data_IF_539632823981
#
_entry.id   IF_539632823981
#
_cell.length_a   1.000
_cell.length_b   1.000
_cell.length_c   1.000
_cell.angle_alpha   90.00
_cell.angle_beta   90.00
_cell.angle_gamma   90.00
#
_symmetry.space_group_name_H-M   'P 1'
#
loop_
_entity.id
_entity.type
_entity.pdbx_description
1 polymer ?
#
# COMPACT_ATOMS: atom_id res chain seq x y z
N UNK A 1 -24.54 2.49 -18.89
CA UNK A 1 -23.16 3.33 -20.03
C UNK A 1 -22.45 2.01 -19.60
N UNK A 2 -21.32 2.32 -20.40
CA UNK A 2 -20.60 1.03 -20.19
C UNK A 2 -19.46 2.36 -19.72
N UNK A 3 -18.73 1.84 -18.43
CA UNK A 3 -17.35 2.74 -17.80
C UNK A 3 -16.37 2.11 -18.90
N UNK A 4 -14.90 3.14 -18.76
CA UNK A 4 -14.27 2.67 -19.34
C UNK A 4 -12.89 2.30 -18.62
N UNK A 5 -11.98 1.89 -19.08
CA UNK A 5 -10.74 1.45 -17.81
C UNK A 5 -10.34 2.46 -17.59
N UNK A 6 -9.97 3.55 -18.10
CA UNK A 6 -9.28 4.89 -17.73
C UNK A 6 -10.61 5.53 -16.22
N UNK A 7 -11.44 5.76 -16.50
CA UNK A 7 -12.86 5.80 -15.66
C UNK A 7 -12.64 5.33 -14.95
N UNK A 8 -12.49 3.86 -14.62
CA UNK A 8 -12.46 2.98 -13.84
C UNK A 8 -11.22 2.80 -12.74
N UNK A 9 -10.48 3.60 -13.66
CA UNK A 9 -9.02 3.34 -12.60
C UNK A 9 -8.62 4.70 -12.48
N UNK A 10 -9.53 6.33 -12.46
CA UNK A 10 -9.17 6.94 -11.78
C UNK A 10 -10.34 7.43 -10.80
N UNK A 11 -11.58 6.94 -10.77
CA UNK A 11 -12.39 6.21 -9.85
C UNK A 11 -11.51 5.51 -8.71
N UNK A 12 -10.60 4.46 -8.71
CA UNK A 12 -10.40 3.60 -7.55
C UNK A 12 -9.14 4.66 -7.35
N UNK A 13 -8.12 5.29 -7.84
CA UNK A 13 -7.63 5.76 -7.25
C UNK A 13 -7.70 7.39 -6.60
N UNK A 14 -8.80 7.87 -6.87
CA UNK A 14 -9.90 9.24 -6.03
C UNK A 14 -9.87 8.70 -4.80
N UNK A 15 -10.74 7.25 -4.71
CA UNK A 15 -10.94 6.61 -3.54
C UNK A 15 -9.89 6.07 -2.63
N UNK A 16 -8.76 5.76 -3.01
CA UNK A 16 -7.29 5.57 -2.80
C UNK A 16 -6.92 7.07 -2.05
N UNK A 17 -6.94 8.05 -2.47
CA UNK A 17 -6.59 9.10 -2.38
C UNK A 17 -7.58 9.80 -0.98
N UNK A 18 -9.18 9.67 -0.85
CA UNK A 18 -10.03 10.24 -0.14
C UNK A 18 -9.41 8.86 1.15
N UNK A 19 -8.88 7.38 1.15
CA UNK A 19 -8.70 6.99 2.27
C UNK A 19 -7.52 7.74 3.08
N UNK A 20 -6.36 7.58 2.35
CA UNK A 20 -5.05 8.40 2.73
C UNK A 20 -5.37 9.69 3.20
N UNK A 21 -5.89 10.71 3.15
CA UNK A 21 -6.78 12.10 3.18
C UNK A 21 -8.05 12.05 4.51
N UNK A 22 -8.68 10.81 4.31
CA UNK A 22 -8.97 10.63 6.03
C UNK A 22 -7.89 10.04 7.27
N UNK A 23 -7.39 9.20 6.71
CA UNK A 23 -5.71 8.94 7.91
C UNK A 23 -5.19 10.04 8.08
N UNK A 24 -4.72 10.51 7.35
CA UNK A 24 -3.89 12.11 7.60
C UNK A 24 -4.65 12.85 8.69
N UNK A 25 -6.02 13.27 7.99
CA UNK A 25 -6.84 14.22 8.97
C UNK A 25 -6.94 13.42 10.25
N UNK A 26 -7.60 12.23 10.07
CA UNK A 26 -8.01 11.81 11.67
C UNK A 26 -6.66 11.76 12.79
N UNK A 27 -4.99 11.79 12.19
CA UNK A 27 -4.19 11.63 12.60
C UNK A 27 -3.68 13.17 13.22
N UNK A 28 -3.88 13.69 12.62
CA UNK A 28 -3.92 15.36 13.12
C UNK A 28 -4.82 15.91 13.66
N UNK A 29 -6.27 15.99 13.95
CA UNK A 29 -7.25 15.55 15.02
C UNK A 29 -6.87 15.04 16.44
N UNK A 30 -6.04 13.93 16.48
CA UNK A 30 -6.04 13.31 17.54
C UNK A 30 -4.62 13.81 18.09
N UNK A 31 -3.74 14.31 17.27
CA UNK A 31 -2.52 15.15 18.03
C UNK A 31 -2.75 16.38 18.57
N UNK A 32 -3.82 17.07 18.00
CA UNK A 32 -4.09 18.33 18.54
C UNK A 32 -5.06 18.40 20.11
N UNK A 33 -5.68 16.75 19.82
CA UNK A 33 -6.37 16.92 21.15
C UNK A 33 -5.35 15.73 22.41
N UNK A 34 -4.28 15.97 21.34
CA UNK A 34 -3.06 15.06 23.20
C UNK A 34 -2.95 14.36 23.06
N UNK A 35 -3.65 13.41 21.93
CA UNK A 35 -3.64 11.97 22.14
C UNK A 35 -2.53 11.23 21.56
N UNK A 36 -1.88 10.19 21.93
CA UNK A 36 -0.43 9.21 21.18
C UNK A 36 -1.46 8.39 19.66
N UNK A 37 -0.64 8.64 18.78
CA UNK A 37 -1.24 8.01 17.57
C UNK A 37 -0.66 6.55 16.90
N UNK A 38 0.57 6.97 17.21
CA UNK A 38 1.53 5.57 16.23
C UNK A 38 1.02 4.36 16.56
N UNK A 39 1.62 4.38 17.85
CA UNK A 39 0.82 3.03 18.08
C UNK A 39 -0.69 2.35 17.62
N UNK A 40 -1.82 3.04 18.34
CA UNK A 40 -2.78 2.88 17.82
C UNK A 40 -3.19 2.36 16.52
N UNK A 41 -2.57 3.21 15.74
CA UNK A 41 -2.87 3.31 13.88
C UNK A 41 -1.66 2.10 13.71
N UNK A 42 -0.70 1.93 13.52
CA UNK A 42 -0.06 1.16 13.59
C UNK A 42 -1.11 -0.27 13.80
N UNK A 43 -1.51 -0.66 14.85
CA UNK A 43 -2.30 -1.59 14.98
C UNK A 43 -3.52 -1.75 13.90
N UNK A 44 -4.24 -0.70 13.97
CA UNK A 44 -5.07 -0.40 13.43
C UNK A 44 -4.95 -0.82 11.77
N UNK A 45 -4.04 -0.17 11.18
CA UNK A 45 -3.34 -0.39 9.85
C UNK A 45 -3.48 -1.53 9.71
N UNK A 46 -2.07 -2.65 10.91
CA UNK A 46 -1.67 -3.92 10.68
C UNK A 46 -2.78 -4.82 10.28
N UNK A 47 -4.16 -4.48 11.41
CA UNK A 47 -5.34 -5.75 11.69
C UNK A 47 -5.75 -5.15 9.88
N UNK A 48 -5.71 -4.04 9.41
CA UNK A 48 -7.21 -3.41 8.23
C UNK A 48 -5.81 -4.66 6.82
N UNK A 49 -4.95 -4.40 7.10
CA UNK A 49 -4.09 -5.67 6.41
C UNK A 49 -4.29 -7.11 6.38
N UNK A 50 -4.57 -7.39 7.74
CA UNK A 50 -4.78 -9.01 7.84
C UNK A 50 -6.20 -9.40 7.08
N UNK A 51 -7.38 -8.43 7.52
CA UNK A 51 -8.20 -8.78 6.69
C UNK A 51 -8.73 -8.33 5.10
N UNK A 52 -7.44 -7.97 4.43
CA UNK A 52 -7.48 -7.89 2.81
C UNK A 52 -6.81 -8.45 2.51
N UNK A 53 -5.90 -9.63 3.34
CA UNK A 53 -4.73 -10.58 2.91
C UNK A 53 -5.31 -11.74 3.16
N UNK A 54 -6.52 -11.92 4.05
CA UNK A 54 -7.58 -13.44 4.20
C UNK A 54 -8.81 -13.31 3.28
N UNK A 55 -9.00 -12.10 2.13
CA UNK A 55 -9.59 -11.93 1.05
C UNK A 55 -8.96 -12.40 -0.53
N UNK A 56 -7.67 -12.53 -0.09
CA UNK A 56 -6.81 -13.16 -0.90
C UNK A 56 -6.81 -14.45 -1.74
N UNK A 57 -6.58 -15.36 -2.64
CA UNK A 57 -6.39 -16.76 -2.61
C UNK A 57 -4.84 -17.29 -1.92
N UNK A 58 -5.06 -18.33 -1.27
CA UNK A 58 -3.53 -18.97 -0.79
C UNK A 58 -2.51 -19.11 -1.87
N UNK A 59 -1.14 -18.44 -1.50
CA UNK A 59 -0.22 -18.25 -1.90
C UNK A 59 1.05 -18.23 -1.56
N UNK A 60 1.78 -19.71 -1.66
CA UNK A 60 2.73 -20.08 -1.62
C UNK A 60 3.96 -19.24 -2.03
N UNK A 61 4.15 -18.93 -3.56
CA UNK A 61 4.71 -18.41 -4.48
C UNK A 61 4.85 -16.90 -4.70
N UNK A 62 5.83 -16.00 -4.90
CA UNK A 62 5.75 -14.79 -5.59
C UNK A 62 4.62 -14.54 -6.37
N UNK A 63 4.88 -15.42 -7.61
CA UNK A 63 4.06 -15.65 -8.52
C UNK A 63 2.19 -15.56 -8.36
N UNK A 64 1.88 -15.82 -7.60
CA UNK A 64 0.65 -16.66 -6.87
C UNK A 64 0.24 -15.49 -6.15
N UNK A 65 0.86 -15.02 -5.19
CA UNK A 65 0.60 -13.96 -4.32
C UNK A 65 0.16 -12.60 -5.60
N UNK A 66 1.38 -12.08 -6.64
CA UNK A 66 0.95 -10.85 -7.25
C UNK A 66 -0.25 -11.47 -8.22
N UNK A 67 -0.78 -12.30 -8.71
CA UNK A 67 -1.83 -12.83 -9.89
C UNK A 67 -2.97 -12.79 -8.81
N UNK A 68 -2.87 -13.16 -7.38
CA UNK A 68 -4.26 -13.51 -6.72
C UNK A 68 -4.31 -11.48 -5.81
N UNK A 69 -3.52 -10.65 -5.98
CA UNK A 69 -3.77 -9.16 -5.59
C UNK A 69 -3.85 -8.65 -7.14
N UNK A 70 -3.65 -8.75 -8.50
CA UNK A 70 -4.10 -8.71 -9.56
C UNK A 70 -5.74 -8.95 -10.37
N UNK A 71 -5.65 -10.15 -9.50
CA UNK A 71 -7.23 -10.72 -9.77
C UNK A 71 -7.80 -9.77 -8.85
N UNK A 72 -8.08 -9.02 -7.85
CA UNK A 72 -8.79 -8.20 -7.22
C UNK A 72 -9.09 -6.83 -8.18
N UNK A 73 -8.41 -6.99 -9.15
CA UNK A 73 -8.76 -4.90 -9.84
C UNK A 73 -8.38 -4.09 -9.16
N UNK A 74 -7.88 -4.03 -7.56
CA UNK A 74 -8.10 -3.18 -6.92
C UNK A 74 -6.35 -2.55 -6.86
N UNK A 75 -5.11 -3.49 -6.75
CA UNK A 75 -4.21 -3.07 -5.94
C UNK A 75 -3.39 -2.35 -7.06
N UNK A 76 -3.18 -2.62 -8.61
CA UNK A 76 -2.21 -2.28 -9.40
C UNK A 76 -3.00 -0.93 -10.04
N UNK A 77 -4.33 -0.86 -10.27
CA UNK A 77 -4.33 -0.06 -11.19
C UNK A 77 -4.10 1.33 -10.54
N UNK A 78 -4.58 1.69 -9.36
CA UNK A 78 -4.51 3.07 -8.99
C UNK A 78 -2.74 3.03 -8.40
N UNK A 79 -1.99 2.53 -8.40
CA UNK A 79 -0.64 2.65 -7.85
C UNK A 79 0.38 2.35 -9.70
N UNK A 80 -0.22 2.24 -10.86
CA UNK A 80 0.89 2.13 -11.84
C UNK A 80 1.87 0.87 -11.82
N UNK A 81 1.19 -0.11 -11.34
CA UNK A 81 2.40 -1.02 -11.10
C UNK A 81 2.67 -1.59 -12.48
N UNK A 82 3.89 -1.93 -12.48
CA UNK A 82 5.21 -2.54 -13.51
C UNK A 82 5.59 -3.79 -12.84
N UNK A 83 5.45 -4.58 -13.31
CA UNK A 83 6.50 -5.96 -13.08
C UNK A 83 8.10 -5.59 -13.49
N UNK A 84 8.90 -6.08 -12.80
CA UNK A 84 10.31 -5.45 -13.73
C UNK A 84 10.69 -7.34 -13.86
N UNK A 85 10.17 -8.26 -12.46
CA UNK A 85 10.93 -9.68 -12.58
C UNK A 85 10.26 -10.42 -11.87
N UNK A 86 9.50 -11.43 -11.66
CA UNK A 86 9.15 -12.51 -10.93
C UNK A 86 9.48 -14.05 -11.22
N UNK A 87 10.28 -14.75 -10.42
CA UNK A 87 11.03 -16.02 -10.39
C UNK A 87 10.24 -16.86 -9.27
N UNK A 88 10.91 -17.63 -8.71
CA UNK A 88 10.06 -19.04 -7.96
C UNK A 88 10.57 -18.68 -6.68
N UNK A 89 11.70 -17.83 -6.35
CA UNK A 89 11.99 -17.41 -5.21
C UNK A 89 11.91 -15.67 -4.63
N UNK A 90 11.87 -14.96 -5.66
CA UNK A 90 11.21 -13.35 -5.48
C UNK A 90 10.37 -13.06 -6.54
N UNK A 91 9.83 -11.48 -6.26
CA UNK A 91 9.50 -10.80 -6.84
C UNK A 91 9.39 -9.78 -6.97
N UNK A 92 9.82 -8.77 -7.96
CA UNK A 92 9.67 -7.25 -7.99
C UNK A 92 8.81 -6.75 -8.81
N UNK A 93 8.24 -5.73 -8.48
CA UNK A 93 7.35 -4.96 -8.77
C UNK A 93 7.41 -3.28 -8.45
N UNK A 94 7.38 -2.73 -9.78
CA UNK A 94 7.58 -1.10 -9.32
C UNK A 94 5.75 -0.54 -9.40
N UNK A 95 6.06 0.64 -8.18
CA UNK A 95 4.44 1.04 -8.16
C UNK A 95 4.87 2.51 -8.51
N UNK A 96 4.79 3.31 -9.85
CA UNK A 96 4.81 4.17 -10.37
C UNK A 96 3.92 5.65 -9.89
N UNK A 97 3.59 5.51 -8.95
CA UNK A 97 2.21 6.28 -7.82
C UNK A 97 1.90 5.81 -6.60
N UNK A 98 2.12 6.59 -6.30
CA UNK A 98 1.40 6.33 -4.82
C UNK A 98 -0.11 7.42 -4.81
N UNK A 99 -1.06 7.27 -4.93
CA UNK A 99 -2.04 8.01 -4.35
C UNK A 99 -2.33 8.78 -2.95
N UNK A 100 -2.04 8.02 -1.97
CA UNK A 100 -1.98 8.38 -0.45
C UNK A 100 -1.03 9.72 -0.22
N UNK A 101 0.40 9.46 -0.89
CA UNK A 101 0.96 10.10 -0.76
C UNK A 101 0.82 11.57 -1.47
N UNK A 102 0.36 11.55 -2.96
CA UNK A 102 -0.12 12.09 -3.27
C UNK A 102 -1.22 13.45 -2.40
N UNK A 103 -2.29 12.53 -2.02
CA UNK A 103 -3.39 13.07 -0.63
C UNK A 103 -2.72 13.49 0.25
N UNK A 104 -1.28 13.22 0.93
CA UNK A 104 -1.11 14.13 1.53
C UNK A 104 0.11 15.34 1.65
N UNK A 105 0.55 15.33 0.22
CA UNK A 105 1.54 16.33 0.15
C UNK A 105 0.14 17.69 -0.49
N UNK A 106 -0.92 17.13 -0.66
CA UNK A 106 -2.01 18.46 -1.48
C UNK A 106 -2.50 18.76 0.20
N UNK A 107 -2.32 17.92 0.98
CA UNK A 107 -3.09 18.49 2.10
C UNK A 107 -1.87 19.33 3.17
N UNK A 108 -0.96 19.22 2.45
CA UNK A 108 0.22 20.21 3.27
C UNK A 108 0.80 19.45 3.87
N UNK A 109 0.65 18.09 4.16
CA UNK A 109 2.12 17.39 4.88
C UNK A 109 3.59 17.53 4.71
N UNK A 110 4.32 17.67 5.53
CA UNK A 110 5.78 17.99 5.08
C UNK A 110 6.47 16.85 4.63
N UNK A 111 7.60 16.72 3.92
CA UNK A 111 7.94 15.47 3.38
C UNK A 111 8.49 14.31 4.50
N UNK A 112 9.07 15.43 6.22
CA UNK A 112 9.36 14.19 7.28
C UNK A 112 7.90 13.55 7.56
N UNK A 113 6.18 14.45 7.52
CA UNK A 113 5.52 14.02 7.84
C UNK A 113 5.22 12.67 6.81
N UNK A 114 5.18 13.31 5.40
CA UNK A 114 4.65 12.23 4.47
C UNK A 114 5.51 10.46 4.54
N UNK A 115 6.86 10.61 4.86
CA UNK A 115 7.76 9.35 5.30
C UNK A 115 7.50 8.51 6.00
N UNK A 116 6.92 9.78 7.64
CA UNK A 116 6.50 8.81 8.44
C UNK A 116 4.88 8.49 8.48
N UNK A 117 3.75 8.82 7.71
CA UNK A 117 2.66 8.40 7.55
C UNK A 117 3.20 7.40 6.54
N UNK A 118 3.96 7.18 5.83
CA UNK A 118 3.71 6.44 4.32
C UNK A 118 4.29 4.89 5.19
N UNK A 119 5.41 5.26 6.47
CA UNK A 119 5.85 4.36 7.42
C UNK A 119 4.41 3.71 8.32
N UNK A 120 3.46 4.34 8.51
CA UNK A 120 2.46 3.91 9.37
C UNK A 120 1.65 3.06 8.44
N UNK A 121 1.39 3.69 6.98
CA UNK A 121 0.86 2.93 6.31
C UNK A 121 1.20 1.59 5.68
N UNK A 122 2.53 1.30 5.80
CA UNK A 122 3.20 0.22 5.40
C UNK A 122 2.86 -0.97 6.73
N UNK A 123 2.58 -0.48 7.47
CA UNK A 123 2.31 -1.78 8.83
C UNK A 123 0.73 -2.70 8.03
N UNK A 124 -0.18 -1.42 6.84
CA UNK A 124 -1.45 -2.62 6.44
C UNK A 124 -0.58 -3.75 5.43
N UNK A 125 0.62 -3.16 4.70
CA UNK A 125 0.95 -4.23 3.97
C UNK A 125 1.78 -5.43 4.99
N UNK A 126 2.47 -4.99 6.05
CA UNK A 126 3.03 -5.93 7.03
C UNK A 126 1.51 -7.18 7.55
N UNK A 127 0.71 -6.62 7.95
CA UNK A 127 -0.44 -7.07 8.16
C UNK A 127 -1.39 -8.13 6.48
N UNK A 128 -1.31 -7.43 5.73
CA UNK A 128 -1.21 -8.45 4.45
C UNK A 128 -1.16 -9.53 4.55
N UNK A 129 0.76 -9.13 3.96
CA UNK A 129 1.77 -10.50 3.84
C UNK A 129 1.56 -11.93 5.19
N UNK A 130 1.52 -10.87 6.30
CA UNK A 130 1.14 -11.73 7.47
C UNK A 130 0.18 -13.23 7.42
N UNK A 131 -0.56 -12.50 6.30
CA UNK A 131 -1.81 -14.08 5.83
C UNK A 131 -1.24 -14.90 5.40
N UNK A 132 0.20 -14.48 4.28
CA UNK A 132 0.95 -15.51 3.49
C UNK A 132 2.47 -16.03 4.84
N UNK A 133 2.22 -16.58 4.68
CA UNK A 133 3.99 -17.26 6.15
C UNK A 133 4.93 -17.73 5.35
N UNK A 134 5.01 -18.34 4.11
CA UNK A 134 5.70 -18.82 3.31
C UNK A 134 6.03 -17.45 2.69
N UNK A 135 5.90 -16.18 2.61
CA UNK A 135 6.40 -15.57 1.52
C UNK A 135 6.71 -13.96 3.09
N UNK A 136 7.43 -12.94 2.25
CA UNK A 136 7.87 -11.86 2.54
C UNK A 136 7.60 -10.84 2.03
N UNK A 137 7.07 -9.68 2.09
CA UNK A 137 7.55 -8.41 1.95
C UNK A 137 7.82 -7.13 2.05
N UNK A 138 8.83 -6.31 0.96
CA UNK A 138 9.36 -5.16 1.54
C UNK A 138 9.54 -3.99 0.99
N UNK A 139 9.69 -2.84 0.70
CA UNK A 139 10.21 -1.83 -0.42
C UNK A 139 11.47 -1.41 -0.06
N UNK A 140 12.12 -1.25 -0.98
CA UNK A 140 13.93 -0.82 -0.91
C UNK A 140 13.61 0.88 -1.03
N UNK A 141 12.66 1.11 -2.23
CA UNK A 141 12.71 2.59 -2.88
C UNK A 141 11.39 3.13 -2.42
N UNK A 142 10.89 3.91 -2.07
CA UNK A 142 10.06 5.03 -1.83
C UNK A 142 9.16 5.95 -2.16
N UNK A 143 7.98 6.40 -3.16
CA UNK A 143 7.93 7.90 -3.46
C UNK A 143 7.80 8.70 -2.20
N UNK A 144 7.57 8.16 -1.10
CA UNK A 144 7.38 9.09 -0.18
C UNK A 144 8.78 10.00 0.77
N UNK A 145 10.00 9.12 0.06
CA UNK A 145 11.19 9.45 0.33
C UNK A 145 11.68 10.43 -0.90
N UNK A 146 10.75 10.13 -1.79
CA UNK A 146 11.23 11.20 -3.07
C UNK A 146 11.74 10.28 -3.91
N UNK A 147 11.90 8.88 -4.20
CA UNK A 147 12.21 7.90 -4.90
C UNK A 147 11.31 7.76 -6.26
N UNK A 148 11.95 8.01 -7.40
CA UNK A 148 11.01 7.39 -8.68
C UNK A 148 9.62 7.10 -8.75
N UNK A 149 9.94 5.70 -7.62
CA UNK A 149 9.13 4.62 -7.71
C UNK A 149 9.26 4.36 -6.44
N UNK A 150 7.74 3.38 -5.94
CA UNK A 150 8.25 2.27 -4.58
C UNK A 150 8.38 0.74 -5.25
N UNK A 151 9.54 0.57 -5.09
CA UNK A 151 10.30 -1.07 -5.35
C UNK A 151 9.50 -2.13 -4.06
N UNK A 152 8.85 -2.88 -4.43
CA UNK A 152 8.01 -3.54 -3.96
C UNK A 152 8.82 -5.11 -3.87
N UNK A 153 9.28 -5.78 -3.16
CA UNK A 153 9.63 -7.00 -3.01
C UNK A 153 8.97 -8.07 -2.29
N UNK A 154 8.51 -9.08 -2.99
CA UNK A 154 8.16 -10.00 -2.06
C UNK A 154 8.59 -11.58 -2.55
N UNK A 155 9.01 -11.77 -1.65
CA UNK A 155 10.28 -13.45 -1.46
C UNK A 155 9.57 -14.66 -0.56
N UNK A 156 9.72 -15.69 -1.24
CA UNK A 156 9.86 -16.73 0.02
C UNK A 156 10.88 -16.36 1.15
N UNK A 157 10.19 -17.22 2.06
CA UNK A 157 11.12 -17.54 3.30
C UNK A 157 11.76 -19.01 3.18
N UNK A 158 13.22 -18.42 3.53
CA UNK A 158 14.16 -19.61 3.22
C UNK A 158 13.47 -21.13 3.94
#
# INVERSE_FOLDING_TARGET
>A
MSVTETEFTDAVRSAVQDRGALLYLLIQAFKEAGCATDEPVRKALFRFGQLSGARLPPATTPRAFFDGIGATGKAGLPFAREEMSVDAAQGVYHLHRCPMVAAWRNLGASPEEVVHLCELAGCGDQGLISQFPELTMHFNETIAKGDAYCAMVVARNG
#
